data_IF_651805085903
#
_entry.id   IF_651805085903
#
_cell.length_a   1.000
_cell.length_b   1.000
_cell.length_c   1.000
_cell.angle_alpha   90.00
_cell.angle_beta   90.00
_cell.angle_gamma   90.00
#
_symmetry.space_group_name_H-M   'P 1'
#
loop_
_entity.id
_entity.type
_entity.pdbx_description
1 polymer ?
#
# COMPACT_ATOMS: atom_id res chain seq x y z
N UNK A 1 19.04 -8.79 -6.45
CA UNK A 1 18.06 -7.29 -7.07
C UNK A 1 18.26 -5.99 -6.31
N UNK A 2 18.68 -5.68 -4.87
CA UNK A 2 19.04 -4.58 -4.47
C UNK A 2 20.65 -4.10 -5.00
N UNK A 3 21.68 -5.39 -5.51
CA UNK A 3 22.81 -4.79 -6.32
C UNK A 3 22.73 -4.47 -7.92
N UNK A 4 21.61 -5.13 -8.50
CA UNK A 4 21.72 -4.53 -9.63
C UNK A 4 20.70 -2.95 -9.92
N UNK A 5 19.98 -2.91 -8.74
CA UNK A 5 19.25 -1.86 -8.81
C UNK A 5 20.18 -0.85 -9.05
N UNK A 6 21.15 -0.90 -7.50
CA UNK A 6 22.37 0.12 -7.82
C UNK A 6 23.50 0.44 -8.52
N UNK A 7 23.43 -0.46 -9.49
CA UNK A 7 24.02 -0.36 -10.91
C UNK A 7 23.12 0.40 -11.73
N UNK A 8 22.25 -0.17 -12.35
CA UNK A 8 21.06 0.28 -12.74
C UNK A 8 21.05 2.22 -12.29
N UNK A 9 20.81 2.60 -10.99
CA UNK A 9 20.70 3.50 -10.75
C UNK A 9 21.96 4.77 -11.16
N UNK A 10 23.41 3.76 -11.02
CA UNK A 10 24.49 4.64 -10.69
C UNK A 10 24.60 5.09 -12.50
N UNK A 11 24.21 3.83 -13.18
CA UNK A 11 24.41 4.16 -14.92
C UNK A 11 22.99 5.40 -15.43
N UNK A 12 21.90 5.38 -14.46
CA UNK A 12 20.93 6.59 -15.08
C UNK A 12 21.33 7.76 -14.58
N UNK A 13 22.14 8.05 -13.27
CA UNK A 13 22.76 9.53 -12.99
C UNK A 13 23.84 9.58 -13.52
N UNK A 14 24.65 9.14 -14.68
CA UNK A 14 25.46 9.69 -15.67
C UNK A 14 25.33 9.55 -17.12
N UNK A 15 23.73 9.52 -17.66
CA UNK A 15 23.04 8.89 -18.67
C UNK A 15 22.22 10.53 -18.85
N UNK A 16 23.13 11.60 -19.53
CA UNK A 16 22.71 12.62 -19.60
C UNK A 16 22.47 12.73 -20.78
N UNK A 17 21.97 12.19 -21.89
CA UNK A 17 21.35 11.95 -23.25
C UNK A 17 20.58 10.69 -23.40
N UNK A 18 19.97 10.33 -22.62
CA UNK A 18 19.11 8.73 -23.02
C UNK A 18 18.76 8.92 -24.46
N UNK A 19 19.11 7.85 -25.34
CA UNK A 19 19.02 7.15 -26.54
C UNK A 19 17.94 5.88 -26.02
N UNK A 20 17.77 5.29 -27.61
CA UNK A 20 16.51 4.30 -28.06
C UNK A 20 17.43 3.16 -26.79
N UNK A 21 18.82 2.94 -26.56
CA UNK A 21 19.16 1.93 -25.51
C UNK A 21 18.79 1.86 -24.56
N UNK A 22 18.83 3.41 -23.88
CA UNK A 22 18.34 3.74 -22.79
C UNK A 22 16.85 2.92 -21.98
N UNK A 23 15.77 3.49 -22.85
CA UNK A 23 14.43 3.24 -23.15
C UNK A 23 14.41 1.69 -23.07
N UNK A 24 15.08 1.03 -24.05
CA UNK A 24 14.66 -1.15 -23.78
C UNK A 24 15.48 -1.13 -22.57
N UNK A 25 16.41 -0.19 -22.20
CA UNK A 25 17.18 -0.96 -20.65
C UNK A 25 16.38 -1.24 -19.84
N UNK A 26 15.41 0.59 -19.74
CA UNK A 26 14.50 0.73 -18.76
C UNK A 26 13.31 -0.65 -19.19
N UNK A 27 12.47 -0.63 -20.34
CA UNK A 27 11.63 -1.88 -20.52
C UNK A 27 12.32 -3.10 -19.64
N UNK A 28 13.33 -3.62 -20.10
CA UNK A 28 13.39 -4.81 -20.23
C UNK A 28 13.72 -4.95 -18.14
N UNK A 29 14.30 -3.82 -17.79
CA UNK A 29 14.63 -3.99 -16.18
C UNK A 29 13.04 -4.13 -16.02
N UNK A 30 12.20 -3.27 -16.03
CA UNK A 30 10.42 -3.59 -15.60
C UNK A 30 10.07 -4.58 -16.06
N UNK A 31 10.34 -5.36 -16.61
CA UNK A 31 9.78 -7.17 -17.27
C UNK A 31 10.58 -7.91 -16.60
N UNK A 32 11.71 -7.74 -16.13
CA UNK A 32 12.96 -8.41 -15.40
C UNK A 32 12.22 -7.89 -13.85
N UNK A 33 12.27 -7.30 -13.61
CA UNK A 33 11.50 -6.65 -12.21
C UNK A 33 9.60 -7.48 -11.94
N UNK A 34 9.07 -7.02 -12.73
CA UNK A 34 7.76 -8.01 -12.76
C UNK A 34 7.76 -9.51 -12.69
N UNK A 35 8.91 -9.82 -13.24
CA UNK A 35 9.02 -11.32 -13.38
C UNK A 35 9.52 -11.84 -11.54
N UNK A 36 10.54 -11.37 -11.70
CA UNK A 36 11.14 -11.28 -10.16
C UNK A 36 9.80 -11.49 -8.77
N UNK A 37 8.95 -10.29 -9.19
CA UNK A 37 7.89 -10.43 -8.17
C UNK A 37 7.01 -11.33 -8.22
N UNK A 38 6.22 -11.70 -9.54
CA UNK A 38 5.66 -13.02 -9.52
C UNK A 38 6.51 -14.24 -9.06
N UNK A 39 7.55 -14.40 -9.12
CA UNK A 39 8.17 -15.69 -8.58
C UNK A 39 8.48 -15.60 -6.95
N UNK A 40 8.73 -13.75 -6.20
CA UNK A 40 8.68 -14.27 -5.28
C UNK A 40 7.81 -13.85 -4.21
N UNK A 41 6.58 -13.23 -4.49
CA UNK A 41 5.71 -12.92 -4.41
C UNK A 41 4.37 -13.10 -5.13
N UNK A 42 3.54 -14.38 -5.40
CA UNK A 42 2.68 -14.75 -6.00
C UNK A 42 1.65 -14.22 -5.54
N UNK A 43 1.32 -13.50 -4.27
CA UNK A 43 0.41 -13.30 -4.01
C UNK A 43 0.22 -11.64 -3.99
N UNK A 44 0.80 -10.96 -4.13
CA UNK A 44 0.92 -9.73 -4.05
C UNK A 44 0.04 -8.95 -5.20
N UNK A 45 -0.83 -7.87 -5.22
CA UNK A 45 -1.99 -7.50 -6.54
C UNK A 45 -0.62 -7.21 -7.78
N UNK A 46 -1.14 -7.17 -8.75
CA UNK A 46 -0.85 -6.55 -10.02
C UNK A 46 -1.59 -5.79 -10.40
N UNK A 47 -0.96 -4.94 -11.27
CA UNK A 47 -1.67 -3.67 -11.56
C UNK A 47 -2.97 -3.64 -12.45
N UNK A 48 -3.62 -3.71 -12.13
CA UNK A 48 -5.06 -3.78 -12.62
C UNK A 48 -5.66 -2.57 -13.70
N UNK A 49 -5.69 -2.43 -15.11
CA UNK A 49 -5.85 -1.48 -15.90
C UNK A 49 -7.81 -1.12 -15.90
N UNK A 50 -7.89 -0.34 -15.33
CA UNK A 50 -9.29 0.18 -14.85
C UNK A 50 -9.55 1.73 -14.48
N UNK A 51 -10.66 2.26 -14.52
CA UNK A 51 -10.92 3.36 -13.51
C UNK A 51 -12.06 3.06 -12.41
N UNK A 52 -11.19 3.62 -11.23
CA UNK A 52 -11.79 3.72 -9.94
C UNK A 52 -13.38 4.27 -9.85
N UNK A 53 -14.18 3.44 -9.28
CA UNK A 53 -15.13 3.80 -9.33
C UNK A 53 -15.42 4.96 -7.90
N UNK A 54 -16.13 5.32 -7.83
CA UNK A 54 -16.75 6.35 -6.53
C UNK A 54 -17.92 5.58 -6.28
N UNK A 55 -17.58 5.52 -4.69
CA UNK A 55 -18.30 4.72 -3.92
C UNK A 55 -18.71 5.54 -2.64
N UNK A 56 -20.35 5.23 -1.68
CA UNK A 56 -21.09 5.65 -0.77
C UNK A 56 -20.33 4.70 0.51
N UNK A 57 -19.63 5.80 1.33
CA UNK A 57 -19.31 4.86 2.40
C UNK A 57 -20.00 4.25 3.33
N UNK A 58 -21.37 4.91 3.18
CA UNK A 58 -22.59 4.71 4.35
C UNK A 58 -23.23 2.99 3.82
N UNK A 59 -22.69 2.81 2.56
CA UNK A 59 -22.82 1.43 2.09
C UNK A 59 -22.26 0.06 2.68
N UNK A 60 -21.63 0.69 3.36
CA UNK A 60 -20.15 -0.14 3.44
C UNK A 60 -19.50 -0.67 4.73
N UNK A 61 -20.87 -0.13 5.46
CA UNK A 61 -20.74 -0.37 6.99
C UNK A 61 -21.60 -1.16 7.87
N UNK A 62 -20.35 -1.94 8.70
CA UNK A 62 -20.29 -3.44 9.42
C UNK A 62 -19.79 -4.63 8.25
N UNK A 63 -19.20 -4.40 7.60
CA UNK A 63 -18.93 -5.61 6.22
C UNK A 63 -17.57 -6.33 6.96
N UNK A 64 -17.55 -7.39 6.50
CA UNK A 64 -16.35 -8.48 6.36
C UNK A 64 -15.54 -8.07 5.42
N UNK A 65 -14.00 -7.40 5.52
CA UNK A 65 -13.02 -7.41 4.72
C UNK A 65 -12.38 -8.11 5.00
N UNK A 66 -11.63 -8.89 3.40
CA UNK A 66 -10.59 -9.85 4.09
C UNK A 66 -9.21 -9.67 3.39
N UNK A 67 -8.35 -10.11 3.69
CA UNK A 67 -6.98 -9.72 3.12
C UNK A 67 -5.59 -10.74 3.73
N UNK A 68 -4.45 -11.00 3.07
CA UNK A 68 -3.96 -12.49 3.70
C UNK A 68 -3.48 -11.91 4.94
N UNK A 69 -3.50 -12.83 5.86
CA UNK A 69 -2.51 -12.84 7.25
C UNK A 69 -1.37 -12.28 6.94
N UNK A 70 -0.56 -11.94 8.24
CA UNK A 70 0.86 -11.19 8.45
C UNK A 70 0.74 -10.15 7.37
N UNK A 71 0.16 -8.95 7.83
CA UNK A 71 -0.43 -7.62 7.19
C UNK A 71 1.23 -6.86 6.91
N UNK A 72 1.62 -6.29 5.70
CA UNK A 72 2.51 -5.59 5.89
C UNK A 72 1.98 -4.70 5.34
N UNK A 73 3.15 -3.17 4.96
CA UNK A 73 2.66 -1.51 5.13
C UNK A 73 1.48 -1.35 4.16
N UNK A 74 1.01 -1.34 3.37
CA UNK A 74 -0.29 -1.17 2.62
C UNK A 74 -1.22 -2.00 3.40
N UNK A 75 -1.22 -3.58 3.67
CA UNK A 75 -2.71 -4.14 4.10
C UNK A 75 -2.76 -3.49 5.38
N UNK A 76 -1.83 -3.23 6.00
CA UNK A 76 -2.06 -2.67 7.23
C UNK A 76 -2.33 -0.93 7.62
N UNK A 77 -2.51 -0.08 6.19
CA UNK A 77 -3.00 0.93 6.19
C UNK A 77 -4.04 0.96 6.06
N UNK A 78 -4.42 0.01 4.56
CA UNK A 78 -5.51 0.07 4.20
C UNK A 78 -6.68 -0.67 5.18
N UNK A 79 -6.33 -1.57 6.58
CA UNK A 79 -6.99 -1.74 7.28
C UNK A 79 -7.23 -0.91 8.37
N UNK A 80 -6.63 0.01 8.39
CA UNK A 80 -6.72 1.49 9.18
C UNK A 80 -7.20 2.38 8.40
N UNK A 81 -7.23 2.60 7.85
CA UNK A 81 -7.66 3.18 6.48
C UNK A 81 -9.73 3.36 6.79
N UNK A 82 -9.82 1.74 6.55
CA UNK A 82 -11.10 0.92 6.26
C UNK A 82 -11.80 1.54 8.10
N UNK A 83 -11.41 1.00 8.98
CA UNK A 83 -11.74 0.95 10.22
C UNK A 83 -12.17 2.46 10.56
N UNK A 84 -10.90 3.14 10.52
CA UNK A 84 -11.25 4.99 10.47
C UNK A 84 -12.05 5.63 9.54
N UNK A 85 -12.37 5.93 8.40
CA UNK A 85 -12.69 6.77 7.21
C UNK A 85 -14.06 6.17 6.76
N UNK A 86 -14.15 4.93 6.75
CA UNK A 86 -14.68 4.14 5.62
C UNK A 86 -15.95 3.42 6.26
N UNK A 87 -15.27 2.08 7.09
CA UNK A 87 -16.38 1.07 8.29
C UNK A 87 -16.01 1.51 9.08
N UNK A 88 -16.50 1.95 10.05
CA UNK A 88 -15.84 1.80 11.55
C UNK A 88 -16.64 0.49 12.30
N UNK A 89 -17.44 0.02 11.63
CA UNK A 89 -17.57 -1.58 12.56
C UNK A 89 -17.02 -2.52 11.62
N UNK A 90 -16.07 -2.57 10.44
CA UNK A 90 -15.78 -3.48 9.54
C UNK A 90 -14.97 -4.50 10.45
N UNK A 91 -14.98 -5.63 10.19
CA UNK A 91 -14.50 -7.20 10.81
C UNK A 91 -13.61 -7.55 9.79
N UNK A 92 -12.24 -7.78 10.45
CA UNK A 92 -11.70 -8.24 8.90
C UNK A 92 -11.42 -10.04 9.50
N UNK A 93 -11.09 -10.05 8.65
CA UNK A 93 -10.64 -11.86 8.32
C UNK A 93 -9.15 -12.28 7.51
N UNK A 94 -8.32 -12.37 8.16
CA UNK A 94 -7.32 -13.14 7.61
C UNK A 94 -7.20 -14.06 6.95
N UNK A 95 -6.94 -14.37 5.89
CA UNK A 95 -6.57 -14.96 4.70
C UNK A 95 -5.34 -15.89 4.72
N UNK A 96 -5.31 -17.37 5.30
CA UNK A 96 -3.88 -17.79 4.69
C UNK A 96 -3.60 -17.59 2.79
N UNK A 97 -4.76 -17.52 1.93
CA UNK A 97 -4.23 -17.61 0.48
C UNK A 97 -5.22 -17.15 0.15
N UNK A 98 -5.55 -15.93 -0.86
CA UNK A 98 -6.55 -14.97 -1.32
C UNK A 98 -8.03 -16.40 -1.72
N UNK A 99 -8.01 -17.42 -2.15
CA UNK A 99 -8.66 -17.83 -2.37
C UNK A 99 -9.66 -18.29 -1.69
N UNK A 100 -9.37 -18.48 0.06
CA UNK A 100 -10.29 -18.58 1.03
C UNK A 100 -11.10 -17.36 1.37
N UNK A 101 -11.09 -16.59 0.52
CA UNK A 101 -11.67 -15.40 0.78
C UNK A 101 -12.97 -15.51 0.90
N UNK A 102 -14.07 -15.27 1.90
CA UNK A 102 -15.60 -15.94 1.85
C UNK A 102 -16.05 -15.02 0.81
N UNK A 103 -17.32 -15.65 0.32
CA UNK A 103 -18.18 -14.91 -0.48
C UNK A 103 -19.30 -13.51 0.41
N UNK A 104 -18.97 -12.71 -0.32
CA UNK A 104 -19.22 -11.93 0.59
C UNK A 104 -18.75 -11.08 0.75
N UNK A 105 -17.66 -11.20 1.33
CA UNK A 105 -16.52 -10.19 2.01
C UNK A 105 -15.70 -9.32 0.69
N UNK A 106 -15.09 -8.71 1.27
CA UNK A 106 -14.42 -7.38 0.44
C UNK A 106 -13.19 -7.45 0.74
N UNK A 107 -12.34 -8.20 -0.52
CA UNK A 107 -11.23 -8.65 -0.42
C UNK A 107 -10.39 -7.45 -1.00
N UNK A 108 -9.37 -7.00 -0.47
CA UNK A 108 -8.02 -6.14 -0.78
C UNK A 108 -6.84 -6.72 -0.73
N UNK A 109 -5.85 -6.03 -1.38
CA UNK A 109 -4.66 -5.93 -1.48
C UNK A 109 -4.34 -7.65 -2.02
N UNK A 110 -5.58 -8.22 -2.93
CA UNK A 110 -4.43 -9.12 -3.73
C UNK A 110 -5.57 -9.41 -5.46
N UNK A 111 -4.94 -9.87 -5.59
CA UNK A 111 -5.11 -10.05 -7.41
C UNK A 111 -6.88 -10.78 -7.48
N UNK A 112 -7.66 -10.10 -7.46
CA UNK A 112 -9.07 -10.20 -8.09
C UNK A 112 -10.09 -9.62 -6.99
N UNK A 113 -9.29 -8.88 -5.99
CA UNK A 113 -10.61 -8.39 -4.92
C UNK A 113 -11.14 -7.25 -5.01
N UNK A 114 -11.72 -7.39 -4.34
CA UNK A 114 -12.70 -6.18 -4.90
C UNK A 114 -11.83 -4.52 -4.79
N UNK A 115 -11.11 -4.71 -4.01
CA UNK A 115 -10.35 -3.16 -3.76
C UNK A 115 -8.88 -3.73 -3.84
N UNK A 116 -7.86 -3.70 -5.26
CA UNK A 116 -6.23 -3.74 -5.62
C UNK A 116 -5.83 -3.00 -6.11
N UNK A 117 -4.55 -3.49 -6.47
CA UNK A 117 -3.75 -1.54 -7.12
C UNK A 117 -4.52 -1.76 -8.79
N UNK A 118 -4.39 -0.11 -8.36
CA UNK A 118 -4.88 -0.05 -10.17
C UNK A 118 -4.24 1.41 -10.67
N UNK A 119 -3.47 0.71 -11.79
CA UNK A 119 -2.43 2.03 -12.57
C UNK A 119 -1.31 1.67 -11.71
N UNK A 120 -0.39 2.86 -11.28
CA UNK A 120 0.40 3.17 -10.07
C UNK A 120 0.07 2.78 -9.23
N UNK A 121 -1.37 3.58 -8.81
CA UNK A 121 -2.00 3.53 -7.57
C UNK A 121 -2.17 2.04 -6.82
N UNK A 122 -1.60 2.04 -5.09
CA UNK A 122 -1.41 1.12 -4.26
C UNK A 122 -2.97 0.67 -3.44
N UNK A 123 -3.02 -0.47 -3.22
CA UNK A 123 -4.55 -0.49 -2.43
C UNK A 123 -4.81 0.78 -1.47
N UNK A 124 -4.29 1.54 -0.83
CA UNK A 124 -4.41 2.03 0.07
C UNK A 124 -4.79 3.62 -0.84
N UNK A 125 -4.64 3.91 -1.79
CA UNK A 125 -4.84 5.34 -2.86
C UNK A 125 -5.67 4.97 -3.66
N UNK A 126 -6.24 3.39 -3.39
CA UNK A 126 -7.14 2.94 -4.76
C UNK A 126 -8.34 3.08 -3.82
N UNK A 127 -8.52 2.86 -2.42
CA UNK A 127 -9.80 2.78 -1.31
C UNK A 127 -9.89 4.47 -1.08
N UNK A 128 -8.78 5.08 -0.87
CA UNK A 128 -9.12 6.59 -0.81
C UNK A 128 -9.30 7.20 -2.19
N UNK A 129 -9.29 6.99 -3.13
CA UNK A 129 -9.96 7.46 -4.24
C UNK A 129 -11.72 6.69 -4.40
N UNK A 130 -11.90 5.76 -3.89
CA UNK A 130 -12.90 4.67 -3.94
C UNK A 130 -13.53 5.73 -3.04
N UNK A 131 -13.66 6.03 -2.31
CA UNK A 131 -14.28 6.89 -1.03
C UNK A 131 -14.15 8.03 -1.13
N UNK A 132 -13.72 9.01 -1.74
CA UNK A 132 -13.63 10.39 -1.48
C UNK A 132 -12.62 11.17 -0.82
N UNK A 133 -11.87 10.28 -0.44
CA UNK A 133 -10.76 10.64 1.03
C UNK A 133 -9.49 11.61 0.31
N UNK A 134 -9.35 11.62 -1.23
CA UNK A 134 -8.12 12.58 -1.42
C UNK A 134 -8.19 14.14 -0.99
N UNK A 135 -8.72 14.39 -0.85
CA UNK A 135 -9.05 15.93 0.08
C UNK A 135 -8.21 15.90 0.98
N UNK A 136 -8.25 15.03 1.74
CA UNK A 136 -7.57 14.91 3.14
C UNK A 136 -6.16 15.20 3.16
N UNK A 137 -4.97 16.60 3.31
CA UNK A 137 -3.81 16.32 2.52
C UNK A 137 -2.88 15.52 3.95
N UNK A 138 -3.38 15.17 5.18
CA UNK A 138 -2.66 14.47 5.86
C UNK A 138 -2.54 13.02 5.75
N UNK A 139 -3.69 12.19 4.77
CA UNK A 139 -3.95 11.16 4.11
C UNK A 139 -2.96 11.10 3.36
N UNK A 140 -2.99 12.13 2.44
CA UNK A 140 -2.29 12.01 1.30
C UNK A 140 -0.68 11.80 1.55
N UNK A 141 -0.41 12.63 2.95
CA UNK A 141 1.38 12.17 3.43
C UNK A 141 1.13 10.81 3.77
N UNK A 142 0.10 10.04 4.35
CA UNK A 142 0.18 8.72 4.63
C UNK A 142 -0.28 7.69 3.13
N UNK A 143 -0.68 7.99 2.01
CA UNK A 143 -0.45 7.56 0.83
C UNK A 143 0.78 7.06 0.54
N UNK A 144 1.90 9.12 0.22
CA UNK A 144 2.91 8.92 -0.08
C UNK A 144 3.93 8.11 0.76
N UNK A 145 3.86 7.69 2.06
CA UNK A 145 4.68 6.90 2.92
C UNK A 145 4.06 5.54 2.01
N UNK A 146 2.87 4.94 2.54
CA UNK A 146 2.46 3.89 2.47
C UNK A 146 2.92 3.23 0.79
N UNK A 147 2.52 4.08 -0.60
CA UNK A 147 2.96 3.88 -2.26
C UNK A 147 4.82 4.05 -1.93
N UNK A 148 5.50 4.95 -1.05
CA UNK A 148 7.04 4.69 -1.36
C UNK A 148 7.49 3.31 -0.83
N UNK A 149 6.83 2.71 0.76
CA UNK A 149 6.96 1.63 1.55
C UNK A 149 6.84 -0.21 0.28
N UNK A 150 5.96 0.39 -0.32
CA UNK A 150 5.02 -1.07 -1.27
C UNK A 150 5.39 -0.87 -2.25
N UNK A 151 5.54 0.26 -3.26
CA UNK A 151 5.95 0.05 -4.38
C UNK A 151 7.34 1.13 -5.13
N UNK A 152 7.78 1.61 -3.88
CA UNK A 152 8.94 2.43 -4.08
C UNK A 152 8.89 4.11 -4.28
N UNK A 153 9.37 5.03 -5.19
CA UNK A 153 8.85 6.21 -5.37
C UNK A 153 9.87 7.49 -4.65
N UNK A 154 9.49 8.39 -4.71
CA UNK A 154 9.59 9.77 -3.83
C UNK A 154 9.82 9.54 -2.32
N UNK A 155 11.18 9.87 -1.97
CA UNK A 155 11.21 9.48 -0.50
C UNK A 155 10.27 9.90 0.38
N UNK A 156 10.02 9.33 2.09
CA UNK A 156 9.21 10.01 2.64
C UNK A 156 9.84 10.10 3.96
N UNK A 157 10.50 11.11 5.01
CA UNK A 157 11.65 10.75 5.76
C UNK A 157 10.74 9.42 6.76
N UNK A 158 9.46 10.28 7.16
CA UNK A 158 8.63 8.80 8.01
C UNK A 158 9.10 7.54 7.78
N UNK A 159 9.33 7.11 6.69
CA UNK A 159 8.81 5.66 5.87
C UNK A 159 9.69 4.68 6.13
N UNK A 160 11.57 4.90 6.64
CA UNK A 160 12.14 3.81 6.90
C UNK A 160 11.78 3.66 8.80
N UNK A 161 11.01 4.85 9.40
CA UNK A 161 10.99 4.61 10.67
C UNK A 161 9.45 3.71 10.91
N UNK A 162 8.73 3.94 10.12
CA UNK A 162 7.32 3.18 10.36
C UNK A 162 7.72 2.04 9.74
N UNK A 163 8.70 1.30 8.68
CA UNK A 163 8.82 -0.03 8.64
C UNK A 163 9.28 -0.47 9.63
N UNK A 164 10.65 0.14 10.37
CA UNK A 164 11.03 -0.43 11.18
C UNK A 164 10.37 -0.96 12.45
N UNK A 165 9.25 -0.08 13.04
CA UNK A 165 8.50 -0.26 13.71
C UNK A 165 7.42 -1.39 13.78
N UNK A 166 7.15 -1.46 11.94
CA UNK A 166 5.81 -2.34 11.90
C UNK A 166 6.69 -3.66 12.06
N UNK A 167 8.22 -4.11 11.65
CA UNK A 167 9.13 -5.23 11.59
C UNK A 167 9.01 -5.41 13.01
N UNK A 168 9.65 -4.66 13.81
CA UNK A 168 9.59 -5.04 15.12
C UNK A 168 8.32 -5.71 15.88
N UNK A 169 6.99 -5.05 15.10
CA UNK A 169 5.81 -5.19 15.93
C UNK A 169 5.73 -6.76 15.14
N UNK A 170 5.95 -7.68 14.07
CA UNK A 170 5.73 -8.56 13.36
C UNK A 170 6.76 -9.49 14.24
N UNK A 171 7.49 -8.79 14.79
CA UNK A 171 8.38 -10.27 15.59
C UNK A 171 8.15 -10.85 17.28
N UNK A 172 7.22 -9.66 17.57
CA UNK A 172 6.59 -9.77 19.13
C UNK A 172 4.87 -10.09 18.49
N UNK A 173 4.52 -9.77 17.63
CA UNK A 173 2.69 -10.19 17.73
C UNK A 173 2.92 -11.19 16.88
N UNK A 174 1.98 -12.35 16.88
CA UNK A 174 1.58 -13.40 16.16
C UNK A 174 0.38 -13.17 15.78
N UNK A 175 -0.51 -13.11 16.41
CA UNK A 175 -1.60 -12.92 16.50
C UNK A 175 -2.19 -11.27 15.07
N UNK A 176 -2.57 -11.36 13.91
CA UNK A 176 -2.81 -10.45 13.16
C UNK A 176 -3.67 -8.81 13.70
N UNK A 177 -5.00 -9.29 14.37
CA UNK A 177 -5.61 -8.39 15.09
C UNK A 177 -4.82 -7.40 15.93
N UNK A 178 -4.04 -7.96 16.53
CA UNK A 178 -3.02 -7.16 17.84
C UNK A 178 -1.99 -6.31 16.88
N UNK A 179 -1.50 -7.13 15.76
CA UNK A 179 -0.96 -6.60 15.23
C UNK A 179 -1.38 -5.19 14.69
N UNK A 180 -2.47 -5.57 13.80
CA UNK A 180 -3.24 -3.94 13.66
C UNK A 180 -3.46 -3.23 14.12
N UNK A 181 -3.94 -3.19 15.78
CA UNK A 181 -4.53 -2.32 16.67
C UNK A 181 -3.19 -1.98 17.18
N UNK A 182 -1.81 -2.34 17.53
CA UNK A 182 -0.46 -2.22 17.62
C UNK A 182 -0.30 -0.92 16.49
N UNK A 183 -0.29 -1.51 15.13
CA UNK A 183 0.42 -0.28 13.81
C UNK A 183 -0.83 1.32 13.99
N UNK A 184 -2.54 0.34 13.89
CA UNK A 184 -3.25 1.43 13.91
C UNK A 184 -3.03 2.77 15.15
N UNK A 185 -2.28 2.76 15.86
CA UNK A 185 -1.63 3.66 16.91
C UNK A 185 -1.14 4.09 16.06
N UNK A 186 0.12 3.82 15.70
CA UNK A 186 1.59 4.52 15.15
C UNK A 186 1.04 5.20 13.43
N UNK A 187 -0.08 4.74 12.87
CA UNK A 187 -0.85 5.55 11.93
C UNK A 187 -1.40 6.37 12.44
N UNK A 188 -2.19 6.25 13.53
CA UNK A 188 -3.03 7.88 13.62
C UNK A 188 -2.16 8.74 14.27
N UNK A 189 -1.44 8.44 14.95
CA UNK A 189 0.37 8.91 15.09
C UNK A 189 0.55 10.21 13.88
N UNK A 190 1.01 9.40 13.39
CA UNK A 190 1.33 10.19 12.07
C UNK A 190 0.52 10.67 11.60
N UNK A 191 -1.09 10.21 11.46
CA UNK A 191 -1.53 11.27 10.49
C UNK A 191 -2.02 12.46 11.48
N UNK A 192 -2.09 12.35 12.72
CA UNK A 192 -2.44 13.53 13.24
C UNK A 192 -1.12 14.58 13.34
N UNK A 193 0.06 13.76 13.20
CA UNK A 193 1.48 15.18 12.79
C UNK A 193 1.47 15.73 11.51
N UNK A 194 0.86 14.50 10.65
CA UNK A 194 0.59 15.29 9.37
C UNK A 194 -0.23 16.65 9.03
N UNK A 195 -1.41 16.33 9.93
CA UNK A 195 -2.12 17.45 10.28
C UNK A 195 -2.09 18.38 10.61
N UNK A 196 -1.08 18.81 11.63
CA UNK A 196 -0.54 19.98 12.55
C UNK A 196 0.51 20.51 11.32
N UNK A 197 1.16 19.48 10.56
CA UNK A 197 2.42 20.06 10.10
C UNK A 197 1.81 20.46 8.86
N UNK A 198 0.78 20.26 7.97
CA UNK A 198 0.01 21.47 7.19
C UNK A 198 -0.91 22.72 7.54
N UNK A 199 -0.61 22.92 8.91
CA UNK A 199 -1.49 24.32 9.35
C UNK A 199 -0.76 24.79 10.07
N UNK A 200 0.89 24.78 9.58
CA UNK A 200 1.97 26.01 10.02
C UNK A 200 2.29 26.68 9.06
N UNK A 201 1.84 28.00 8.54
CA UNK A 201 2.34 28.60 7.76
C UNK A 201 3.87 28.83 8.13
N UNK A 202 4.65 29.09 6.93
CA UNK A 202 6.01 28.89 6.87
C UNK A 202 6.52 30.44 7.11
#
# INVERSE_FOLDING_TARGET
QRRLQRERDMVRAIDFFPGDASLEAEAAWTEFTQRIERVLSPDEPHETAGGIARLDASSYQGRTWATRRRPWVDRVASARLIQRFIDRDARFQWLSQPSDCPKGALGFYFDGAAFTHVGERVTFETLMASFDLEQDAALMRVAALVHQLDVGGEPVAEAAGFEAVLAGAHQRLDEDDALLAEMSKMLDSLYAYFQQAGGRPG
#
